data_IF_211215164811
#
_entry.id   IF_211215164811
#
_cell.length_a   1.000
_cell.length_b   1.000
_cell.length_c   1.000
_cell.angle_alpha   90.00
_cell.angle_beta   90.00
_cell.angle_gamma   90.00
#
_symmetry.space_group_name_H-M   'P 1'
#
loop_
_entity.id
_entity.type
_entity.pdbx_description
1 polymer ?
#
# COMPACT_ATOMS: atom_id res chain seq x y z
N UNK A 1 -21.02 2.67 12.31
CA UNK A 1 -19.87 3.47 12.22
C UNK A 1 -18.90 3.08 12.72
N UNK A 2 -17.63 2.25 12.74
CA UNK A 2 -16.87 2.36 13.65
C UNK A 2 -15.59 2.82 13.83
N UNK A 3 -14.79 3.58 14.64
CA UNK A 3 -13.82 4.61 14.83
C UNK A 3 -12.73 3.73 15.80
N UNK A 4 -11.48 4.25 15.14
CA UNK A 4 -10.30 3.91 16.36
C UNK A 4 -9.58 4.73 16.91
N UNK A 5 -9.19 5.25 18.19
CA UNK A 5 -8.43 5.90 18.67
C UNK A 5 -7.47 6.07 18.28
N UNK A 6 -5.94 7.01 18.48
CA UNK A 6 -4.80 7.01 18.60
C UNK A 6 -3.93 6.08 19.48
N UNK A 7 -4.78 5.51 20.56
CA UNK A 7 -4.38 4.63 21.20
C UNK A 7 -4.36 3.48 21.28
N UNK A 8 -5.47 2.60 20.68
CA UNK A 8 -6.19 1.79 20.06
C UNK A 8 -5.24 1.54 18.97
N UNK A 9 -4.98 2.14 18.16
CA UNK A 9 -4.03 2.25 16.93
C UNK A 9 -2.73 1.86 17.46
N UNK A 10 -1.78 2.60 18.15
CA UNK A 10 -0.79 2.56 18.93
C UNK A 10 -0.38 1.32 19.95
N UNK A 11 -1.36 0.69 20.38
CA UNK A 11 -1.54 -0.41 21.10
C UNK A 11 -1.04 -1.70 20.52
N UNK A 12 -1.74 -2.08 19.24
CA UNK A 12 -2.18 -2.71 18.25
C UNK A 12 -0.59 -2.83 17.57
N UNK A 13 0.29 -1.73 17.20
CA UNK A 13 1.28 -2.17 16.86
C UNK A 13 2.24 -3.45 16.76
N UNK A 14 2.85 -3.22 17.49
CA UNK A 14 3.54 -5.05 17.92
C UNK A 14 3.00 -6.06 17.51
N UNK A 15 1.26 -6.26 17.89
CA UNK A 15 0.81 -7.37 17.64
C UNK A 15 0.35 -7.20 15.91
N UNK A 16 -0.08 -6.75 14.98
CA UNK A 16 0.32 -6.47 13.81
C UNK A 16 1.42 -6.50 13.05
N UNK A 17 2.77 -5.79 13.69
CA UNK A 17 3.57 -6.11 13.01
C UNK A 17 4.27 -7.94 13.73
N UNK A 18 3.53 -8.74 14.36
CA UNK A 18 4.11 -9.83 14.67
C UNK A 18 2.97 -10.68 13.39
N UNK A 19 1.51 -10.46 13.30
CA UNK A 19 0.75 -11.14 12.21
C UNK A 19 1.18 -10.47 11.05
N UNK A 20 1.50 -9.49 10.81
CA UNK A 20 2.47 -9.27 9.30
C UNK A 20 3.73 -10.27 8.64
N UNK A 21 3.96 -10.89 9.55
CA UNK A 21 5.31 -11.59 9.66
C UNK A 21 6.77 -11.06 8.41
N UNK A 22 5.96 -9.50 8.02
CA UNK A 22 6.68 -9.12 6.90
C UNK A 22 6.98 -7.52 7.50
N UNK A 23 7.91 -6.31 6.57
CA UNK A 23 8.01 -5.41 7.13
C UNK A 23 6.53 -4.78 6.01
N UNK A 24 5.54 -3.39 6.92
CA UNK A 24 4.41 -3.05 6.40
C UNK A 24 4.16 -1.85 6.61
N UNK A 25 3.04 -1.83 7.04
CA UNK A 25 2.84 -0.20 7.12
C UNK A 25 2.01 0.17 8.75
N UNK A 26 2.44 0.54 9.51
CA UNK A 26 2.52 0.47 11.06
C UNK A 26 1.23 0.76 11.16
N UNK A 27 1.05 1.79 10.94
CA UNK A 27 -0.54 2.57 11.22
C UNK A 27 -1.72 2.05 10.60
N UNK A 28 -1.82 1.22 8.95
CA UNK A 28 -2.65 1.13 8.56
C UNK A 28 -2.64 -0.10 8.56
N UNK A 29 -1.85 -1.68 9.31
CA UNK A 29 -1.77 -2.92 9.76
C UNK A 29 -2.50 -2.75 10.95
N UNK A 30 -1.89 -2.49 11.54
CA UNK A 30 -2.22 -1.91 13.51
C UNK A 30 -4.06 -1.05 13.01
N UNK A 31 -4.24 -0.23 12.55
CA UNK A 31 -5.96 0.26 12.28
C UNK A 31 -6.87 -1.09 11.85
N UNK A 32 -6.51 -1.65 10.47
CA UNK A 32 -7.21 -2.60 9.73
C UNK A 32 -7.05 -4.16 10.74
N UNK A 33 -5.88 -4.52 11.66
CA UNK A 33 -6.50 -5.40 12.81
C UNK A 33 -7.33 -4.93 14.07
N UNK A 34 -7.50 -3.25 14.29
CA UNK A 34 -8.44 -3.20 15.14
C UNK A 34 -10.01 -3.24 14.71
N UNK A 35 -9.69 -2.93 13.15
CA UNK A 35 -11.35 -2.64 12.69
C UNK A 35 -11.55 -4.34 12.30
N UNK A 36 -11.24 -5.60 11.75
CA UNK A 36 -11.23 -6.72 11.32
C UNK A 36 -11.63 -7.42 12.88
N UNK A 37 -11.27 -7.01 14.23
CA UNK A 37 -11.89 -7.72 15.57
C UNK A 37 -12.87 -6.65 15.77
N UNK A 38 -13.09 -5.83 15.20
CA UNK A 38 -14.69 -4.72 15.68
C UNK A 38 -15.63 -5.77 14.94
N UNK A 39 -15.06 -6.36 13.57
CA UNK A 39 -16.28 -6.73 13.20
C UNK A 39 -16.75 -7.60 12.84
N UNK A 40 -15.69 -8.71 13.36
CA UNK A 40 -15.75 -10.71 14.27
C UNK A 40 -16.76 -10.63 14.73
N UNK A 41 -16.39 -9.59 16.10
CA UNK A 41 -17.47 -9.88 16.99
C UNK A 41 -19.26 -9.77 16.36
N UNK A 42 -19.45 -9.42 15.41
CA UNK A 42 -21.01 -9.70 14.70
C UNK A 42 -20.83 -10.78 13.63
N UNK A 43 -19.63 -10.66 12.80
CA UNK A 43 -19.78 -11.80 11.49
C UNK A 43 -18.42 -12.40 11.18
N UNK A 44 -18.21 -13.48 10.97
CA UNK A 44 -17.49 -14.38 10.45
C UNK A 44 -16.92 -14.33 8.98
N UNK A 45 -17.71 -13.57 7.74
CA UNK A 45 -17.21 -12.87 6.67
C UNK A 45 -17.25 -11.76 6.61
N UNK A 46 -16.76 -11.05 5.95
CA UNK A 46 -17.33 -9.45 4.99
C UNK A 46 -16.31 -9.45 3.65
N UNK A 47 -17.14 -8.89 3.21
CA UNK A 47 -16.58 -8.58 1.05
C UNK A 47 -16.17 -7.39 1.38
N UNK A 48 -15.15 -7.34 0.72
CA UNK A 48 -14.15 -6.08 0.23
C UNK A 48 -14.06 -5.45 -0.79
N UNK A 49 -14.05 -4.10 -0.88
CA UNK A 49 -13.78 -3.23 -2.44
C UNK A 49 -12.53 -3.94 -2.92
N UNK A 50 -11.43 -4.04 -1.86
CA UNK A 50 -10.06 -4.03 -2.65
C UNK A 50 -9.87 -4.91 -4.05
N UNK A 51 -8.73 -4.02 -4.82
CA UNK A 51 -8.44 -4.64 -5.92
C UNK A 51 -8.96 -3.99 -7.33
N UNK A 52 -9.98 -3.26 -6.88
CA UNK A 52 -10.78 -2.50 -7.75
C UNK A 52 -9.89 -1.34 -8.57
N UNK A 53 -9.12 -0.85 -7.93
CA UNK A 53 -8.10 0.29 -7.83
C UNK A 53 -6.97 0.23 -9.03
N UNK A 54 -5.95 -1.02 -8.42
CA UNK A 54 -5.61 -1.77 -9.52
C UNK A 54 -5.77 -2.66 -10.79
N UNK A 55 -6.84 -2.86 -10.52
CA UNK A 55 -7.58 -2.78 -12.00
C UNK A 55 -8.41 -2.22 -13.00
N UNK A 56 -9.03 -1.23 -12.49
CA UNK A 56 -9.65 -0.34 -12.70
C UNK A 56 -9.09 1.37 -13.18
N UNK A 57 -7.86 1.21 -12.78
CA UNK A 57 -6.94 2.18 -12.99
C UNK A 57 -7.36 3.43 -11.92
N UNK A 58 -7.56 3.50 -10.21
CA UNK A 58 -7.79 3.89 -9.59
C UNK A 58 -7.13 4.75 -8.63
N UNK A 59 -5.47 4.37 -9.11
CA UNK A 59 -4.86 5.43 -8.73
C UNK A 59 -3.56 6.34 -9.80
N UNK A 60 -3.03 7.38 -9.24
CA UNK A 60 -2.32 8.58 -10.23
C UNK A 60 -1.29 8.00 -11.25
N UNK A 61 -0.55 6.82 -10.71
CA UNK A 61 0.32 6.32 -11.73
C UNK A 61 -0.39 5.83 -13.03
N UNK A 62 -1.52 5.56 -12.69
CA UNK A 62 -2.45 5.15 -14.29
C UNK A 62 -2.69 6.17 -15.10
N UNK A 63 -2.52 7.65 -14.77
CA UNK A 63 -2.92 8.95 -15.45
C UNK A 63 -1.95 10.02 -15.46
N UNK A 64 -1.07 9.60 -14.60
CA UNK A 64 0.16 10.29 -14.83
C UNK A 64 1.70 9.59 -14.93
N UNK A 65 1.87 9.63 -16.99
CA UNK A 65 3.04 8.48 -17.24
C UNK A 65 4.21 9.04 -16.40
N UNK A 66 4.77 10.42 -15.96
CA UNK A 66 6.07 10.69 -15.04
C UNK A 66 5.97 9.78 -14.10
N UNK A 67 5.11 9.18 -13.72
CA UNK A 67 5.15 8.32 -12.36
C UNK A 67 5.69 6.62 -12.50
N UNK A 68 5.13 5.87 -13.97
CA UNK A 68 5.42 5.23 -14.72
C UNK A 68 7.29 5.23 -14.94
N UNK A 69 7.59 6.27 -15.57
CA UNK A 69 8.95 6.84 -16.16
C UNK A 69 9.70 6.69 -15.21
N UNK A 70 9.64 6.76 -13.92
CA UNK A 70 10.87 6.76 -12.64
C UNK A 70 11.92 6.09 -12.94
N UNK A 71 11.40 4.95 -13.51
CA UNK A 71 13.18 3.93 -13.29
C UNK A 71 12.50 3.10 -11.81
N UNK A 72 11.54 3.13 -11.29
CA UNK A 72 10.84 2.39 -10.26
C UNK A 72 9.99 2.23 -9.88
N UNK A 73 9.38 1.20 -9.12
CA UNK A 73 7.78 1.19 -8.69
C UNK A 73 7.03 2.26 -8.65
N UNK A 74 6.11 2.71 -8.82
CA UNK A 74 5.04 3.93 -9.07
C UNK A 74 4.82 4.37 -7.94
N UNK A 75 4.46 3.77 -6.92
CA UNK A 75 3.93 4.20 -5.72
C UNK A 75 5.14 4.36 -4.51
N UNK A 76 6.33 3.66 -4.53
CA UNK A 76 7.65 4.39 -3.54
C UNK A 76 7.99 5.88 -3.98
N UNK A 77 7.39 6.44 -3.09
CA UNK A 77 8.26 8.08 -3.13
C UNK A 77 9.89 7.91 -3.59
N UNK A 78 10.65 8.25 -2.09
CA UNK A 78 11.78 7.91 -2.59
C UNK A 78 12.95 6.61 -1.24
N UNK A 79 12.81 5.45 -1.99
CA UNK A 79 13.41 4.59 -1.35
C UNK A 79 14.88 5.17 -0.18
N UNK A 80 15.63 6.08 -0.40
CA UNK A 80 16.76 5.86 -0.31
C UNK A 80 16.56 6.62 1.21
N UNK A 81 15.61 7.23 1.24
CA UNK A 81 15.87 7.72 3.00
C UNK A 81 15.83 6.81 3.46
N UNK A 82 14.49 5.39 3.18
CA UNK A 82 14.61 4.54 4.24
C UNK A 82 15.96 3.53 4.12
N UNK A 83 16.89 3.40 3.30
CA UNK A 83 17.63 2.15 2.81
C UNK A 83 18.82 3.45 3.70
N UNK A 84 18.68 4.45 3.65
CA UNK A 84 19.80 5.34 4.48
C UNK A 84 20.16 5.00 5.99
N UNK A 85 18.80 4.55 6.55
CA UNK A 85 18.63 4.19 7.94
C UNK A 85 19.32 3.02 8.10
N UNK A 86 19.62 2.37 7.57
CA UNK A 86 20.74 0.92 7.55
C UNK A 86 22.37 0.97 8.30
N UNK A 87 22.61 0.59 8.96
CA UNK A 87 24.12 0.29 9.11
C UNK A 87 24.95 0.16 7.21
N UNK A 88 26.26 1.06 6.99
CA UNK A 88 26.59 0.74 6.36
C UNK A 88 27.16 -1.00 5.74
N UNK A 89 27.72 -1.45 7.20
CA UNK A 89 27.82 -3.02 6.91
C UNK A 89 26.90 -4.05 6.58
N UNK A 90 25.23 -3.68 6.68
CA UNK A 90 24.05 -4.02 6.71
C UNK A 90 23.04 -3.75 5.43
N UNK A 91 23.63 -2.62 4.60
CA UNK A 91 22.73 -2.37 3.72
C UNK A 91 23.36 -0.74 3.33
N UNK A 92 24.03 -1.14 2.07
CA UNK A 92 24.50 0.56 1.66
C UNK A 92 23.06 1.03 0.52
N UNK A 93 22.75 2.31 0.45
CA UNK A 93 21.45 2.54 -0.28
C UNK A 93 21.78 2.77 -1.67
N UNK A 94 23.07 2.27 -2.04
CA UNK A 94 23.43 2.24 -3.58
C UNK A 94 23.27 0.81 -3.99
N UNK A 95 23.27 -0.33 -3.07
CA UNK A 95 22.98 -1.66 -3.37
C UNK A 95 21.48 -1.91 -3.69
N UNK A 96 20.70 -1.47 -2.61
CA UNK A 96 19.20 -0.89 -2.27
C UNK A 96 18.93 -0.30 -3.69
N UNK A 97 19.11 0.67 -4.04
CA UNK A 97 18.96 1.16 -5.33
C UNK A 97 18.61 0.69 -6.46
N UNK A 98 20.05 -0.38 -7.06
CA UNK A 98 20.67 -1.05 -7.83
C UNK A 98 19.39 -2.28 -7.92
N UNK A 99 19.29 -3.14 -6.53
CA UNK A 99 18.26 -4.35 -6.68
C UNK A 99 16.83 -3.37 -7.46
N UNK A 100 15.88 -2.57 -6.41
CA UNK A 100 15.12 -2.19 -6.87
C UNK A 100 15.18 -1.77 -8.54
N UNK A 101 16.12 -1.20 -8.91
CA UNK A 101 16.11 -0.67 -10.35
C UNK A 101 15.95 -2.32 -11.36
N UNK A 102 16.92 -2.81 -10.98
CA UNK A 102 16.74 -4.49 -11.64
C UNK A 102 15.27 -4.95 -11.28
N UNK A 103 15.00 -5.19 -9.80
CA UNK A 103 13.52 -5.60 -10.05
C UNK A 103 12.62 -5.09 -10.86
N UNK A 104 12.39 -3.84 -10.86
CA UNK A 104 11.70 -2.79 -11.59
C UNK A 104 11.93 -3.08 -13.58
N UNK A 105 12.56 -3.33 -14.05
CA UNK A 105 13.29 -3.58 -15.26
C UNK A 105 12.47 -4.93 -15.72
N UNK A 106 13.19 -5.90 -15.06
CA UNK A 106 12.22 -7.27 -14.69
C UNK A 106 10.65 -7.05 -14.85
N UNK A 107 10.09 -6.86 -13.91
CA UNK A 107 8.95 -6.78 -13.57
C UNK A 107 8.33 -5.72 -15.10
N UNK A 108 8.90 -4.46 -15.39
CA UNK A 108 8.47 -3.91 -16.79
C UNK A 108 8.54 -4.87 -17.89
N UNK A 109 9.76 -5.78 -18.41
CA UNK A 109 10.31 -6.53 -19.38
C UNK A 109 9.11 -7.35 -19.32
N UNK A 110 8.10 -7.80 -18.29
CA UNK A 110 7.20 -9.29 -18.04
C UNK A 110 6.26 -8.88 -18.85
N UNK A 111 5.96 -7.74 -18.95
CA UNK A 111 4.64 -6.62 -19.76
C UNK A 111 3.90 -7.59 -21.04
N UNK A 112 2.89 -8.11 -21.21
CA UNK A 112 2.59 -8.25 -22.25
C UNK A 112 2.23 -6.72 -22.96
N UNK A 113 2.68 -6.72 -24.17
CA UNK A 113 2.77 -6.02 -25.08
C UNK A 113 2.30 -6.28 -26.72
N UNK A 114 1.21 -5.92 -27.34
CA UNK A 114 0.70 -5.54 -28.87
C UNK A 114 1.77 -5.17 -29.35
N UNK A 115 1.99 -5.57 -31.01
CA UNK A 115 2.84 -4.46 -31.70
C UNK A 115 1.91 -2.88 -32.31
N UNK A 116 1.01 -3.06 -31.86
CA UNK A 116 -0.02 -2.20 -32.24
C UNK A 116 -0.15 -1.19 -31.15
N UNK A 117 0.22 -1.58 -30.02
CA UNK A 117 0.13 -0.48 -29.01
C UNK A 117 1.15 0.85 -28.86
N UNK A 118 0.33 1.80 -29.15
CA UNK A 118 1.19 3.24 -28.52
C UNK A 118 1.76 3.31 -27.15
N UNK A 119 2.54 4.25 -27.11
CA UNK A 119 3.49 4.91 -25.60
C UNK A 119 2.42 5.13 -24.66
N UNK A 120 1.06 5.21 -24.79
CA UNK A 120 0.51 5.57 -23.98
C UNK A 120 -0.36 4.11 -23.66
N UNK A 121 -0.86 3.31 -24.31
CA UNK A 121 -1.45 2.12 -24.30
C UNK A 121 -0.13 1.20 -23.16
N UNK A 122 1.62 1.31 -23.66
CA UNK A 122 2.14 0.63 -23.31
C UNK A 122 2.03 0.99 -21.47
N UNK A 123 2.46 2.49 -21.39
CA UNK A 123 2.45 2.70 -20.33
C UNK A 123 1.31 2.56 -19.13
N UNK A 124 -0.01 2.15 -19.81
CA UNK A 124 -1.09 1.71 -19.23
C UNK A 124 -1.01 0.25 -18.36
N UNK A 125 -0.50 -0.61 -19.82
CA UNK A 125 -0.49 -1.67 -19.55
C UNK A 125 0.43 -2.16 -18.39
N UNK A 126 1.93 -1.65 -18.61
CA UNK A 126 3.08 -1.28 -17.37
C UNK A 126 2.07 -1.50 -16.36
N UNK A 127 1.84 -0.09 -16.18
CA UNK A 127 0.83 0.33 -14.72
C UNK A 127 -0.62 -0.71 -14.48
N UNK A 128 -0.81 -1.34 -14.96
CA UNK A 128 -1.91 -2.27 -14.86
C UNK A 128 -1.25 -3.66 -14.23
N UNK A 129 -0.25 -4.12 -14.73
CA UNK A 129 0.80 -5.35 -14.50
C UNK A 129 1.53 -4.98 -13.08
N UNK A 130 2.05 -3.81 -12.97
CA UNK A 130 3.12 -3.83 -11.97
C UNK A 130 2.23 -2.95 -10.79
N UNK A 131 0.62 -3.09 -10.87
CA UNK A 131 -0.14 -2.96 -9.79
C UNK A 131 -0.91 -4.20 -9.27
N UNK A 132 -1.14 -4.96 -10.31
CA UNK A 132 -1.57 -6.36 -10.32
C UNK A 132 -0.58 -7.70 -9.47
N UNK A 133 0.54 -7.65 -10.26
CA UNK A 133 1.73 -8.21 -9.64
C UNK A 133 2.18 -8.31 -7.97
N UNK A 134 2.97 -6.42 -8.13
CA UNK A 134 2.94 -6.13 -6.59
C UNK A 134 2.26 -5.38 -6.01
N UNK A 135 1.63 -4.51 -6.58
CA UNK A 135 0.79 -3.46 -5.22
C UNK A 135 -0.48 -4.55 -4.35
N UNK A 136 -1.32 -4.58 -5.47
CA UNK A 136 -2.14 -6.02 -5.17
C UNK A 136 -1.91 -7.09 -3.86
N UNK A 137 -1.14 -7.71 -4.99
CA UNK A 137 -0.16 -8.89 -3.50
C UNK A 137 -0.03 -8.56 -2.35
N UNK A 138 0.23 -7.22 -2.38
CA UNK A 138 0.84 -6.99 -1.09
C UNK A 138 -0.08 -6.40 0.00
N UNK A 139 -1.35 -5.73 -1.22
CA UNK A 139 -2.37 -5.40 -0.20
C UNK A 139 -3.36 -6.68 -0.02
N UNK A 140 -3.44 -7.62 -0.34
CA UNK A 140 -4.42 -8.55 -0.42
C UNK A 140 -3.80 -9.59 0.59
N UNK A 141 -2.23 -9.63 0.69
CA UNK A 141 -1.39 -10.69 1.99
C UNK A 141 -1.60 -9.66 3.11
N UNK A 142 -1.51 -8.42 3.39
CA UNK A 142 -1.85 -7.19 4.60
C UNK A 142 -3.42 -7.87 4.72
N UNK A 143 -4.69 -7.52 3.78
CA UNK A 143 -6.01 -7.82 4.50
C UNK A 143 -6.20 -9.52 4.83
N UNK A 144 -5.28 -10.21 4.53
CA UNK A 144 -5.30 -12.12 4.60
C UNK A 144 -5.09 -11.77 6.40
N UNK A 145 -3.86 -11.47 6.09
CA UNK A 145 -3.28 -11.55 7.80
C UNK A 145 -3.57 -10.82 8.66
N UNK A 146 -3.87 -9.28 8.65
CA UNK A 146 -4.77 -8.88 9.44
C UNK A 146 -6.00 -9.34 10.21
N UNK A 147 -6.82 -9.50 8.78
CA UNK A 147 -8.29 -10.06 8.93
C UNK A 147 -8.41 -11.85 9.81
N UNK A 148 -7.36 -12.41 9.21
CA UNK A 148 -7.20 -13.94 10.04
C UNK A 148 -6.63 -13.97 11.25
N UNK A 149 -5.75 -13.00 11.62
CA UNK A 149 -5.17 -12.57 12.91
C UNK A 149 -6.33 -12.48 14.14
N UNK A 150 -7.69 -11.75 13.13
CA UNK A 150 -9.25 -11.45 14.11
C UNK A 150 -10.10 -12.64 13.41
N UNK A 151 -9.74 -13.59 13.08
CA UNK A 151 -10.66 -14.97 12.83
C UNK A 151 -11.97 -13.98 11.77
N UNK A 152 -11.73 -13.24 11.25
CA UNK A 152 -12.37 -13.03 9.95
C UNK A 152 -11.96 -13.45 8.46
N UNK A 153 -12.63 -14.00 8.13
CA UNK A 153 -12.59 -13.96 6.57
C UNK A 153 -13.01 -12.85 5.89
N UNK A 154 -11.88 -12.72 4.91
CA UNK A 154 -12.59 -11.32 4.00
C UNK A 154 -12.24 -11.81 2.67
N UNK A 155 -13.68 -11.60 1.94
CA UNK A 155 -13.68 -12.12 0.59
C UNK A 155 -13.65 -10.66 -0.34
N UNK A 156 -12.62 -10.80 -1.32
CA UNK A 156 -12.21 -9.81 -2.50
C UNK A 156 -12.80 -9.93 -3.71
N UNK A 157 -14.06 -9.84 -4.54
CA UNK A 157 -14.53 -10.57 -5.65
C UNK A 157 -13.68 -9.37 -6.79
N UNK A 158 -13.52 -8.52 -6.29
CA UNK A 158 -12.32 -7.98 -7.51
C UNK A 158 -10.78 -8.57 -7.94
N UNK A 159 -10.53 -9.19 -7.03
CA UNK A 159 -9.46 -10.24 -7.10
C UNK A 159 -9.93 -11.21 -7.90
N UNK A 160 -10.89 -11.58 -8.65
CA UNK A 160 -11.18 -12.89 -9.38
C UNK A 160 -10.49 -12.36 -10.82
N UNK A 161 -9.69 -13.66 -11.15
CA UNK A 161 -8.68 -13.63 -12.59
C UNK A 161 -9.60 -12.96 -14.03
N UNK A 162 -10.59 -14.03 -14.32
CA UNK A 162 -11.90 -14.02 -15.00
C UNK A 162 -12.12 -11.93 -15.19
N UNK A 163 -12.27 -11.20 -14.19
CA UNK A 163 -12.09 -9.75 -14.57
C UNK A 163 -10.91 -8.95 -14.62
N UNK A 164 -9.64 -9.54 -14.04
CA UNK A 164 -8.53 -9.25 -14.33
C UNK A 164 -8.39 -9.35 -16.08
N UNK A 165 -8.52 -10.38 -16.14
CA UNK A 165 -7.77 -10.70 -17.75
C UNK A 165 -8.84 -9.80 -18.74
N UNK A 166 -10.17 -10.07 -18.41
CA UNK A 166 -11.56 -9.02 -19.26
C UNK A 166 -10.80 -7.92 -19.24
N UNK A 167 -10.44 -6.89 -18.32
CA UNK A 167 -10.01 -5.81 -18.15
C UNK A 167 -8.75 -5.16 -18.56
N UNK A 168 -7.97 -6.37 -18.17
CA UNK A 168 -6.60 -5.47 -18.84
C UNK A 168 -6.82 -5.16 -20.19
N UNK A 169 -7.47 -6.00 -21.19
CA UNK A 169 -7.34 -5.89 -22.54
C UNK A 169 -7.99 -4.82 -22.87
N UNK A 170 -9.49 -3.93 -22.11
CA UNK A 170 -10.30 -2.89 -22.41
C UNK A 170 -9.18 -1.57 -22.84
N UNK A 171 -9.60 -0.98 -23.47
CA UNK A 171 -8.56 0.28 -24.01
C UNK A 171 -8.83 1.10 -22.90
N UNK A 172 -7.57 2.36 -22.48
CA UNK A 172 -7.64 3.16 -21.53
C UNK A 172 -8.69 4.10 -21.60
N UNK A 173 -9.18 4.24 -23.00
CA UNK A 173 -10.21 5.22 -23.32
C UNK A 173 -11.65 4.71 -22.25
N UNK A 174 -11.88 3.34 -21.83
CA UNK A 174 -12.88 2.91 -21.60
C UNK A 174 -12.87 3.03 -19.78
N UNK A 175 -11.54 2.86 -19.74
CA UNK A 175 -11.29 2.48 -17.93
C UNK A 175 -11.31 4.08 -17.31
N UNK A 176 -11.12 5.17 -18.18
CA UNK A 176 -10.41 6.18 -17.51
C UNK A 176 -11.01 7.30 -18.86
N UNK A 177 -12.50 7.73 -18.64
CA UNK A 177 -13.05 8.27 -19.49
C UNK A 177 -13.09 10.03 -19.14
N UNK A 178 -13.22 10.44 -19.52
CA UNK A 178 -13.06 11.99 -19.55
C UNK A 178 -12.57 12.76 -18.27
N UNK A 179 -11.11 11.67 -18.31
CA UNK A 179 -10.37 12.06 -16.95
C UNK A 179 -11.46 11.62 -15.41
N UNK A 180 -12.27 10.72 -15.25
CA UNK A 180 -12.06 10.28 -14.43
C UNK A 180 -11.76 8.55 -14.23
N UNK A 181 -11.55 8.40 -12.72
CA UNK A 181 -10.99 6.80 -12.47
C UNK A 181 -12.14 6.09 -12.40
N UNK A 182 -11.74 5.09 -12.83
CA UNK A 182 -12.58 3.77 -12.84
C UNK A 182 -13.75 4.30 -13.34
N UNK A 183 -13.81 4.62 -14.73
CA UNK A 183 -15.04 5.06 -15.23
C UNK A 183 -15.88 3.90 -15.86
N UNK A 184 -15.47 2.47 -16.08
CA UNK A 184 -15.84 1.50 -16.45
C UNK A 184 -16.76 1.23 -15.07
N UNK A 185 -16.02 0.95 -13.98
CA UNK A 185 -16.80 0.42 -12.56
C UNK A 185 -18.02 1.32 -12.55
N UNK A 186 -17.71 2.93 -12.55
CA UNK A 186 -19.13 3.51 -12.37
C UNK A 186 -19.88 3.46 -13.25
N UNK A 187 -19.70 2.95 -14.91
CA UNK A 187 -21.09 3.22 -15.50
C UNK A 187 -21.40 1.80 -15.06
N UNK A 188 -21.07 0.63 -14.78
CA UNK A 188 -21.33 -0.63 -14.60
C UNK A 188 -22.08 -0.83 -13.37
N UNK A 189 -21.81 0.58 -12.44
CA UNK A 189 -22.63 0.47 -11.05
C UNK A 189 -24.05 1.67 -11.21
N UNK A 190 -24.08 2.15 -12.21
CA UNK A 190 -25.07 3.09 -12.39
C UNK A 190 -26.34 2.31 -12.24
N UNK A 191 -27.45 3.16 -11.52
CA UNK A 191 -28.54 2.74 -10.96
C UNK A 191 -28.82 1.45 -9.89
N UNK A 192 -27.17 0.89 -9.54
CA UNK A 192 -26.95 0.25 -8.73
C UNK A 192 -27.06 0.97 -7.34
N UNK A 193 -26.18 2.09 -7.21
CA UNK A 193 -25.41 2.51 -6.49
C UNK A 193 -26.05 4.35 -5.95
N UNK A 194 -26.69 4.75 -5.02
CA UNK A 194 -26.72 6.45 -4.90
C UNK A 194 -25.59 7.07 -5.50
N UNK A 195 -25.96 8.34 -5.83
CA UNK A 195 -24.87 9.11 -7.01
C UNK A 195 -23.62 9.86 -6.21
N UNK A 196 -24.14 9.86 -4.96
CA UNK A 196 -23.03 10.42 -3.84
C UNK A 196 -21.79 9.46 -3.43
N UNK A 197 -21.74 7.65 -3.88
CA UNK A 197 -21.30 7.04 -4.00
C UNK A 197 -20.95 6.95 -4.83
N UNK A 198 -21.26 6.87 -6.48
CA UNK A 198 -21.28 6.80 -7.65
C UNK A 198 -20.27 7.93 -7.93
N UNK A 199 -20.18 8.84 -7.80
CA UNK A 199 -19.72 9.71 -8.30
C UNK A 199 -17.90 10.64 -6.86
N UNK A 200 -18.05 9.84 -5.68
CA UNK A 200 -17.49 9.79 -4.73
C UNK A 200 -15.95 9.78 -5.44
N UNK A 201 -14.98 11.02 -5.32
CA UNK A 201 -13.84 11.23 -5.68
C UNK A 201 -12.89 9.67 -4.96
N UNK A 202 -11.78 9.13 -5.27
CA UNK A 202 -10.95 8.11 -4.46
C UNK A 202 -10.58 9.10 -3.17
N UNK A 203 -10.31 8.57 -2.24
CA UNK A 203 -9.60 8.61 -1.28
C UNK A 203 -8.80 7.48 -1.19
N UNK A 204 -7.90 8.01 -0.49
CA UNK A 204 -6.40 6.96 0.06
C UNK A 204 -7.53 6.83 1.63
N UNK A 205 -6.85 5.04 1.75
CA UNK A 205 -7.21 4.41 3.50
C UNK A 205 -6.77 5.89 4.21
N UNK A 206 -7.25 6.27 5.33
CA UNK A 206 -7.07 7.04 6.46
C UNK A 206 -5.72 6.96 7.24
N UNK A 207 -4.89 7.23 7.09
CA UNK A 207 -3.60 7.32 7.55
C UNK A 207 -3.92 8.51 9.14
N UNK A 208 -3.00 7.85 10.18
CA UNK A 208 -3.19 8.78 11.25
C UNK A 208 -2.68 9.34 11.61
N UNK A 209 -2.81 11.10 10.96
CA UNK A 209 -1.98 12.00 11.43
C UNK A 209 -2.02 12.72 12.80
N UNK A 210 -2.78 11.86 13.52
CA UNK A 210 -2.66 12.97 14.78
C UNK A 210 -1.21 12.78 15.85
N UNK A 211 -1.69 14.15 16.32
CA UNK A 211 0.02 14.75 17.46
C UNK A 211 0.14 13.38 18.52
N UNK A 212 -0.93 12.82 18.65
CA UNK A 212 -1.12 11.70 19.95
C UNK A 212 -0.66 10.42 19.68
N UNK A 213 -0.55 9.90 18.39
CA UNK A 213 -0.33 8.65 17.40
C UNK A 213 0.93 9.41 17.59
N UNK A 214 1.75 10.11 16.65
CA UNK A 214 2.83 10.12 16.40
C UNK A 214 3.76 10.32 17.86
N UNK A 215 3.24 10.68 18.99
CA UNK A 215 4.08 10.63 20.39
C UNK A 215 4.25 9.39 20.74
N UNK A 216 3.58 8.57 20.55
CA UNK A 216 3.38 7.34 21.13
C UNK A 216 3.96 6.24 20.04
N UNK A 217 4.30 6.46 19.31
CA UNK A 217 4.80 5.55 18.08
C UNK A 217 6.93 5.97 18.37
N UNK A 218 6.75 7.33 18.18
CA UNK A 218 8.32 7.85 18.69
C UNK A 218 8.33 7.39 20.19
N UNK A 219 7.65 7.66 21.16
CA UNK A 219 7.96 6.71 22.32
C UNK A 219 8.46 5.49 22.50
N UNK A 220 7.67 4.61 21.44
CA UNK A 220 7.97 2.85 21.21
C UNK A 220 8.90 2.71 20.74
N UNK A 221 9.50 3.94 19.60
CA UNK A 221 10.75 3.83 18.97
C UNK A 221 12.56 3.74 19.64
N UNK A 222 11.87 4.80 20.16
CA UNK A 222 12.71 5.46 21.45
C UNK A 222 13.19 4.20 22.51
N UNK A 223 11.74 3.61 22.71
CA UNK A 223 12.47 2.24 23.70
C UNK A 223 13.03 1.40 22.88
N UNK A 224 12.19 0.90 21.64
CA UNK A 224 13.08 -0.30 20.96
C UNK A 224 15.02 0.28 20.37
N UNK A 225 14.91 1.82 20.16
CA UNK A 225 16.43 1.99 19.76
C UNK A 225 17.69 2.06 21.33
N UNK A 226 16.53 1.51 22.59
CA UNK A 226 17.55 1.33 23.55
C UNK A 226 17.74 -0.05 24.05
N UNK A 227 17.26 -0.83 23.62
CA UNK A 227 17.38 -2.18 23.92
C UNK A 227 18.32 -2.49 22.75
N UNK A 228 19.02 -3.79 23.74
CA UNK A 228 20.34 -4.21 22.84
C UNK A 228 19.71 -5.16 22.55
N UNK A 229 19.01 -4.92 20.98
CA UNK A 229 18.22 -6.00 20.07
C UNK A 229 18.90 -6.20 18.57
N UNK A 230 18.79 -6.94 17.95
CA UNK A 230 18.63 -7.43 16.35
C UNK A 230 18.68 -6.12 15.85
N UNK A 231 17.66 -4.87 15.64
CA UNK A 231 16.35 -4.28 15.50
C UNK A 231 18.10 -2.76 15.51
N UNK A 232 18.88 -2.99 16.48
CA UNK A 232 19.58 -1.94 16.58
C UNK A 232 21.01 -2.18 16.03
N UNK A 233 21.35 -3.56 16.26
CA UNK A 233 22.48 -3.94 14.99
C UNK A 233 22.45 -3.47 13.82
N UNK A 234 21.10 -3.45 13.13
CA UNK A 234 21.13 -3.57 11.72
C UNK A 234 20.94 -2.42 11.54
N UNK A 235 20.08 -1.37 12.57
CA UNK A 235 19.50 0.35 12.10
C UNK A 235 20.90 1.18 12.40
N UNK A 236 21.23 2.19 11.60
CA UNK A 236 21.76 3.25 12.59
C UNK A 236 21.04 4.46 13.10
N UNK A 237 21.23 3.60 14.91
CA UNK A 237 20.76 4.98 16.11
C UNK A 237 20.88 5.89 15.66
N UNK A 238 22.07 6.71 15.25
CA UNK A 238 22.49 8.21 15.06
C UNK A 238 20.99 8.96 14.37
N UNK A 239 21.26 8.41 13.22
CA UNK A 239 20.45 8.41 11.98
C UNK A 239 18.94 8.48 12.57
N UNK A 240 18.24 7.40 12.86
CA UNK A 240 16.89 7.22 13.65
C UNK A 240 16.72 8.06 14.40
N UNK A 241 17.75 8.72 15.66
CA UNK A 241 17.10 9.53 17.02
C UNK A 241 17.34 11.08 16.29
N UNK A 242 17.57 11.45 14.40
CA UNK A 242 17.99 12.97 14.12
C UNK A 242 16.40 12.64 13.46
N UNK A 243 15.85 11.15 13.12
CA UNK A 243 14.43 11.51 12.57
C UNK A 243 13.56 11.58 13.33
N UNK A 244 13.69 11.02 14.46
CA UNK A 244 12.59 10.88 15.66
C UNK A 244 12.69 12.25 16.21
N UNK A 245 13.36 13.38 16.32
CA UNK A 245 13.76 14.44 16.71
C UNK A 245 13.73 15.92 15.51
N UNK A 246 13.16 15.59 14.73
CA UNK A 246 12.68 16.23 13.35
C UNK A 246 11.35 16.38 13.24
N UNK A 247 10.72 17.24 12.65
CA UNK A 247 9.39 17.04 12.66
C UNK A 247 8.84 16.34 11.09
N UNK A 248 9.75 15.54 10.51
CA UNK A 248 9.00 14.77 9.19
C UNK A 248 8.36 13.72 9.67
N UNK A 249 7.75 13.25 10.44
CA UNK A 249 6.62 12.17 10.88
C UNK A 249 6.59 10.77 10.23
N UNK A 250 6.07 11.08 8.41
CA UNK A 250 5.42 10.58 7.78
C UNK A 250 6.34 9.13 7.42
N UNK A 251 7.52 8.98 7.78
CA UNK A 251 8.39 7.58 7.90
C UNK A 251 8.63 7.03 9.15
N UNK A 252 8.12 7.80 10.04
CA UNK A 252 7.99 7.00 11.51
C UNK A 252 7.13 5.74 12.32
N UNK A 253 5.86 5.97 10.76
CA UNK A 253 5.12 4.74 10.68
C UNK A 253 5.35 3.36 9.96
N UNK A 254 6.70 3.72 9.13
CA UNK A 254 7.19 2.68 8.56
C UNK A 254 8.17 1.95 8.89
N UNK A 255 8.79 2.81 9.60
CA UNK A 255 9.91 2.22 10.78
C UNK A 255 9.64 1.25 11.79
N UNK A 256 8.32 0.89 12.09
CA UNK A 256 8.01 0.29 13.18
C UNK A 256 7.56 -0.75 12.23
N UNK A 257 7.22 -0.80 11.01
CA UNK A 257 6.83 -2.21 10.53
C UNK A 257 8.30 -2.95 10.29
#
# INVERSE_FOLDING_TARGET
ILTAGDRDVAKLLPEAAYFRDMPGQADIDSSLLYFCRQVRKSHTVAISGECSDEIFGGYPWFYRPEMINRGFFPWMHDPTVRLSLFRDEFARPKDGMEFLSAAYKKAVSDVPIADSDDDETIAYRRATMLSVNYFMSNLLERKDRMSMAASLEVRVPFADHRIIEFVYDLPKSVKFENGVEKSLLRRAAEGLLPDNILHRKKSPYPKTHSKGYERLVREMLDSKMREDSFFASVIDRKKVCAMIDGDDITWLGQLMS
#
